data_IF_093189931754
#
_entry.id   IF_093189931754
#
_cell.length_a   1.000
_cell.length_b   1.000
_cell.length_c   1.000
_cell.angle_alpha   90.00
_cell.angle_beta   90.00
_cell.angle_gamma   90.00
#
_symmetry.space_group_name_H-M   'P 1'
#
loop_
_entity.id
_entity.type
_entity.pdbx_description
1 polymer ?
#
# COMPACT_ATOMS: atom_id res chain seq x y z
N UNK A 1 -2.77 -6.80 3.03
CA UNK A 1 -1.21 -7.37 3.55
C UNK A 1 -0.16 -5.70 4.57
N UNK A 2 0.29 -6.36 6.45
CA UNK A 2 0.34 -5.76 6.92
C UNK A 2 1.99 -6.07 7.40
N UNK A 3 3.21 -5.47 6.83
CA UNK A 3 4.33 -6.31 6.97
C UNK A 3 5.45 -5.17 7.89
N UNK A 4 6.49 -5.50 8.03
CA UNK A 4 7.30 -4.67 8.54
C UNK A 4 8.25 -5.05 7.86
N UNK A 5 8.80 -4.10 6.70
CA UNK A 5 10.32 -4.21 6.15
C UNK A 5 11.70 -3.72 6.88
N UNK A 6 12.71 -4.18 6.65
CA UNK A 6 13.90 -4.06 6.91
C UNK A 6 14.63 -3.28 5.66
N UNK A 7 14.52 -2.54 6.05
CA UNK A 7 16.05 -1.65 4.81
C UNK A 7 16.68 -1.62 4.70
N UNK A 8 17.89 -1.65 6.06
CA UNK A 8 19.02 -2.22 6.14
C UNK A 8 19.04 -3.91 5.96
N UNK A 9 19.80 -4.22 4.97
CA UNK A 9 20.18 -5.65 5.51
C UNK A 9 21.93 -5.45 5.47
N UNK A 10 22.13 -7.14 5.85
CA UNK A 10 23.98 -6.70 5.88
C UNK A 10 24.73 -7.33 4.76
N UNK A 11 23.55 -7.88 3.84
CA UNK A 11 23.91 -8.69 2.61
C UNK A 11 23.86 -8.29 1.45
N UNK A 12 23.12 -7.40 1.37
CA UNK A 12 22.23 -6.67 0.45
C UNK A 12 22.20 -5.43 0.18
N UNK A 13 22.55 -4.43 -0.80
CA UNK A 13 22.28 -3.07 -0.94
C UNK A 13 21.00 -2.36 -0.67
N UNK A 14 20.67 -1.22 0.06
CA UNK A 14 19.63 -0.28 0.27
C UNK A 14 18.76 -0.47 -0.98
N UNK A 15 19.05 0.19 -2.10
CA UNK A 15 18.56 0.29 -3.23
C UNK A 15 17.60 -1.30 -4.06
N UNK A 16 18.38 -2.09 -3.57
CA UNK A 16 17.76 -3.67 -4.07
C UNK A 16 16.60 -3.94 -3.26
N UNK A 17 16.73 -3.74 -1.87
CA UNK A 17 16.06 -3.98 -0.70
C UNK A 17 14.77 -3.39 -1.01
N UNK A 18 14.69 -1.43 -1.14
CA UNK A 18 13.57 -1.09 -1.76
C UNK A 18 12.88 -1.54 -2.97
N UNK A 19 13.80 -1.95 -4.54
CA UNK A 19 13.38 -2.66 -5.26
C UNK A 19 12.52 -3.82 -5.09
N UNK A 20 12.85 -4.56 -4.28
CA UNK A 20 12.36 -5.66 -3.56
C UNK A 20 10.91 -6.00 -2.83
N UNK A 21 10.65 -5.13 -1.92
CA UNK A 21 9.26 -3.62 -1.37
C UNK A 21 8.74 -3.30 -2.62
N UNK A 22 9.10 -2.64 -3.38
CA UNK A 22 8.62 -2.02 -4.19
C UNK A 22 7.37 -3.23 -5.37
N UNK A 23 8.46 -4.39 -5.69
CA UNK A 23 7.74 -5.38 -6.49
C UNK A 23 6.40 -6.40 -5.35
N UNK A 24 7.12 -6.56 -4.26
CA UNK A 24 6.13 -7.45 -3.59
C UNK A 24 4.90 -6.66 -3.32
N UNK A 25 4.93 -5.41 -3.36
CA UNK A 25 3.71 -4.63 -3.05
C UNK A 25 2.81 -4.60 -4.68
N UNK A 26 3.57 -4.12 -5.64
CA UNK A 26 3.00 -4.54 -6.94
C UNK A 26 2.45 -5.73 -7.64
N UNK A 27 2.92 -6.43 -7.04
CA UNK A 27 2.50 -8.27 -6.95
C UNK A 27 1.33 -8.40 -6.21
N UNK A 28 1.35 -7.48 -4.60
CA UNK A 28 -0.39 -7.53 -3.91
C UNK A 28 -1.13 -7.10 -4.84
N UNK A 29 -0.81 -5.64 -5.43
CA UNK A 29 -1.96 -4.98 -5.86
C UNK A 29 -1.97 -5.88 -7.26
N UNK A 30 -1.37 -6.51 -7.65
CA UNK A 30 -1.48 -7.09 -9.30
C UNK A 30 -2.87 -8.44 -8.87
N UNK A 31 -2.37 -9.07 -8.16
CA UNK A 31 -3.18 -10.40 -6.86
C UNK A 31 -4.45 -10.15 -6.71
N UNK A 32 -4.87 -8.87 -5.81
CA UNK A 32 -5.76 -8.06 -5.77
C UNK A 32 -7.01 -8.04 -6.66
N UNK A 33 -6.20 -7.09 -7.97
CA UNK A 33 -7.10 -6.91 -9.09
C UNK A 33 -7.46 -7.62 -10.11
N UNK A 34 -6.64 -9.20 -9.93
CA UNK A 34 -7.46 -9.92 -10.76
C UNK A 34 -7.73 -11.27 -10.13
N UNK A 35 -8.51 -10.74 -8.72
CA UNK A 35 -9.65 -11.42 -7.71
C UNK A 35 -10.97 -10.90 -9.07
N UNK A 36 -11.72 -12.14 -9.35
CA UNK A 36 -12.93 -11.84 -10.10
C UNK A 36 -13.87 -10.87 -8.91
N UNK A 37 -13.95 -10.19 -9.56
CA UNK A 37 -15.01 -8.87 -8.64
C UNK A 37 -16.10 -9.78 -8.07
N UNK A 38 -16.54 -9.75 -6.95
CA UNK A 38 -17.75 -10.68 -6.02
C UNK A 38 -19.24 -10.57 -6.66
N UNK A 39 -19.20 -9.23 -7.38
CA UNK A 39 -20.51 -8.77 -7.59
C UNK A 39 -20.75 -8.02 -8.97
N UNK A 40 -21.93 -7.27 -9.65
CA UNK A 40 -21.68 -6.50 -11.00
C UNK A 40 -21.27 -5.23 -10.60
N UNK A 41 -21.99 -5.17 -9.25
CA UNK A 41 -21.96 -3.57 -8.18
C UNK A 41 -20.70 -3.21 -7.48
N UNK A 42 -19.42 -3.95 -7.41
CA UNK A 42 -18.59 -3.69 -7.58
C UNK A 42 -17.47 -3.51 -8.60
N UNK A 43 -17.36 -1.72 -8.69
CA UNK A 43 -16.37 -1.84 -10.11
C UNK A 43 -15.45 -1.22 -9.88
N UNK A 44 -14.92 -1.58 -8.70
CA UNK A 44 -12.95 -0.81 -8.64
C UNK A 44 -12.35 -1.36 -7.31
N UNK A 45 -11.25 -2.07 -7.31
CA UNK A 45 -10.62 -2.33 -5.77
C UNK A 45 -9.90 -0.72 -5.28
N UNK A 46 -10.42 -0.51 -4.19
CA UNK A 46 -9.64 0.43 -3.78
C UNK A 46 -8.72 0.19 -2.66
N UNK A 47 -7.44 0.76 -2.89
CA UNK A 47 -6.27 0.04 -1.98
C UNK A 47 -6.20 1.51 -0.79
N UNK A 48 -6.18 0.95 -0.10
CA UNK A 48 -6.06 1.59 1.92
C UNK A 48 -4.19 1.20 1.59
N UNK A 49 -3.41 2.41 1.36
CA UNK A 49 -2.01 1.89 1.94
C UNK A 49 -1.92 2.99 3.24
N UNK A 50 -0.76 2.46 3.95
CA UNK A 50 -0.28 3.35 5.21
C UNK A 50 0.91 3.04 4.64
N UNK A 51 1.57 3.78 5.69
CA UNK A 51 3.46 4.09 5.20
C UNK A 51 3.60 4.86 6.53
N UNK A 52 4.75 4.35 7.55
CA UNK A 52 5.26 4.50 8.63
C UNK A 52 6.72 4.14 8.80
N UNK A 53 7.61 4.71 9.65
CA UNK A 53 8.97 4.19 10.48
C UNK A 53 8.13 2.85 11.35
N UNK A 54 7.19 3.19 12.12
CA UNK A 54 6.70 1.94 13.01
C UNK A 54 4.91 2.08 12.21
N UNK A 55 4.33 0.89 13.09
CA UNK A 55 2.89 0.92 13.16
C UNK A 55 2.17 2.11 13.61
N UNK A 56 2.34 2.41 14.89
CA UNK A 56 2.04 4.00 15.04
C UNK A 56 2.30 5.07 14.39
N UNK A 57 3.58 5.34 13.88
CA UNK A 57 3.12 6.78 12.86
C UNK A 57 3.25 6.50 11.61
N UNK A 58 2.04 5.13 11.15
CA UNK A 58 1.71 4.51 10.10
C UNK A 58 0.48 5.23 9.48
N UNK A 59 1.19 6.29 8.30
CA UNK A 59 -0.11 7.48 7.92
C UNK A 59 -0.20 7.28 6.82
N UNK A 60 -1.87 6.84 6.45
CA UNK A 60 -2.71 6.47 5.30
C UNK A 60 -2.21 7.77 4.38
N UNK A 61 -1.88 7.10 3.13
CA UNK A 61 -1.46 7.71 2.20
C UNK A 61 -1.37 7.10 0.69
N UNK A 62 -1.52 7.44 -0.46
CA UNK A 62 -1.30 7.08 -1.78
C UNK A 62 -0.24 5.93 -1.93
N UNK A 63 -0.58 5.01 -2.47
CA UNK A 63 0.35 3.61 -2.98
C UNK A 63 1.81 4.89 -3.44
N UNK A 64 1.90 6.26 -4.34
CA UNK A 64 2.67 6.66 -5.00
C UNK A 64 3.48 7.64 -4.15
N UNK A 65 2.59 8.06 -2.89
CA UNK A 65 3.48 8.48 -1.98
C UNK A 65 4.31 7.36 -1.24
N UNK A 66 3.74 6.28 -0.57
CA UNK A 66 4.24 5.42 0.20
C UNK A 66 5.44 4.88 -0.27
N UNK A 67 5.94 4.73 -1.47
CA UNK A 67 6.98 4.87 -2.71
C UNK A 67 7.77 5.68 -2.64
N UNK A 68 7.58 6.60 -2.43
CA UNK A 68 8.33 7.94 -2.38
C UNK A 68 9.09 7.98 -0.94
N UNK A 69 8.10 7.87 0.29
CA UNK A 69 7.98 8.11 1.36
C UNK A 69 9.46 6.62 1.61
N UNK A 70 8.90 5.54 1.01
CA UNK A 70 10.47 4.26 1.31
C UNK A 70 11.43 4.85 0.86
N UNK A 71 11.63 5.50 -0.44
CA UNK A 71 12.71 5.90 -1.18
C UNK A 71 13.65 6.80 0.12
N UNK A 72 12.74 7.38 0.75
CA UNK A 72 13.29 8.96 1.51
C UNK A 72 13.63 8.06 2.90
N UNK A 73 12.63 7.11 3.06
CA UNK A 73 13.41 6.28 4.36
C UNK A 73 14.45 5.43 4.54
N UNK A 74 14.90 4.90 2.94
CA UNK A 74 16.15 4.54 3.04
C UNK A 74 17.58 5.49 2.43
N UNK A 75 16.83 6.63 2.00
CA UNK A 75 18.10 7.64 2.00
C UNK A 75 18.69 8.10 3.34
N UNK A 76 17.51 8.05 4.52
CA UNK A 76 17.93 8.45 5.70
C UNK A 76 18.34 7.47 6.29
N UNK A 77 18.81 6.28 6.21
CA UNK A 77 19.16 4.87 6.20
C UNK A 77 18.14 4.09 7.35
N UNK A 78 17.16 4.30 7.29
CA UNK A 78 16.27 4.11 8.48
C UNK A 78 16.34 2.30 8.57
N UNK A 79 16.19 1.77 9.83
CA UNK A 79 16.62 0.44 9.88
C UNK A 79 15.75 -0.43 9.37
N UNK A 80 14.25 0.30 9.64
CA UNK A 80 13.26 -0.62 8.74
C UNK A 80 11.93 0.29 8.81
N UNK A 81 10.88 0.07 8.19
CA UNK A 81 9.76 0.84 7.73
C UNK A 81 8.35 -0.20 7.81
N UNK A 82 7.21 0.39 8.06
CA UNK A 82 6.19 -0.10 8.30
C UNK A 82 5.31 -0.10 6.93
N UNK A 83 4.40 -0.73 6.39
CA UNK A 83 3.89 -1.01 5.07
C UNK A 83 2.65 -1.43 5.09
N UNK A 84 1.53 -1.07 5.31
CA UNK A 84 0.36 -1.61 5.22
C UNK A 84 -0.60 -1.27 3.60
N UNK A 85 -0.85 -2.70 3.16
CA UNK A 85 -2.00 -2.31 2.18
C UNK A 85 -3.30 -3.36 1.88
N UNK A 86 -4.31 -2.70 2.51
CA UNK A 86 -5.67 -2.94 2.22
C UNK A 86 -6.26 -2.91 1.02
N UNK A 87 -6.94 -3.86 0.54
CA UNK A 87 -7.81 -3.98 -0.69
C UNK A 87 -9.23 -3.96 -0.18
N UNK A 88 -9.90 -2.79 -0.05
CA UNK A 88 -11.20 -2.81 0.01
C UNK A 88 -11.83 -2.91 -1.64
N UNK A 89 -12.95 -3.77 -1.77
CA UNK A 89 -14.10 -3.80 -2.70
C UNK A 89 -14.66 -2.44 -2.34
N UNK A 90 -14.63 -1.56 -3.02
CA UNK A 90 -15.27 -0.41 -3.18
C UNK A 90 -16.84 -0.59 -4.19
N UNK A 91 -17.92 -0.31 -3.83
CA UNK A 91 -19.24 -0.75 -4.55
C UNK A 91 -18.83 1.01 -5.22
N UNK A 92 -19.15 1.34 -6.86
CA UNK A 92 -20.16 2.63 -6.96
C UNK A 92 -20.00 3.85 -5.98
N UNK A 93 -19.58 4.76 -6.01
CA UNK A 93 -20.57 5.76 -5.28
C UNK A 93 -21.64 5.96 -6.49
N UNK A 94 -22.85 5.12 -5.53
CA UNK A 94 -24.12 6.08 -5.76
C UNK A 94 -23.97 7.32 -5.57
N UNK A 95 -24.16 8.64 -6.01
CA UNK A 95 -23.62 9.23 -5.88
C UNK A 95 -25.05 9.77 -5.20
N UNK A 96 -24.65 10.21 -4.24
CA UNK A 96 -25.88 10.65 -3.10
C UNK A 96 -26.34 11.75 -3.97
N UNK A 97 -27.94 11.25 -4.30
CA UNK A 97 -29.12 11.61 -4.27
C UNK A 97 -28.91 12.27 -3.08
N UNK A 98 -29.15 12.99 -2.16
CA UNK A 98 -29.59 13.45 -0.84
C UNK A 98 -30.88 13.44 -1.21
N UNK A 99 -31.39 13.13 0.02
CA UNK A 99 -32.62 13.11 0.52
C UNK A 99 -33.94 12.67 -0.62
N UNK A 100 -34.68 11.92 0.11
CA UNK A 100 -35.97 11.82 1.47
C UNK A 100 -37.03 12.51 0.74
N UNK A 101 -38.30 11.32 1.13
CA UNK A 101 -39.24 11.26 1.11
C UNK A 101 -40.15 10.43 -0.37
#
# INVERSE_FOLDING_TARGET
MKKIFQLQHEKHHPDRVIDSIKNELRKYLKRERKKKLPNSKTMYWDFDCRFGVNQEDAKAMSFDDALKALDKASADKLESCYIEVMAKAVNKPIKEEEEAE
#
